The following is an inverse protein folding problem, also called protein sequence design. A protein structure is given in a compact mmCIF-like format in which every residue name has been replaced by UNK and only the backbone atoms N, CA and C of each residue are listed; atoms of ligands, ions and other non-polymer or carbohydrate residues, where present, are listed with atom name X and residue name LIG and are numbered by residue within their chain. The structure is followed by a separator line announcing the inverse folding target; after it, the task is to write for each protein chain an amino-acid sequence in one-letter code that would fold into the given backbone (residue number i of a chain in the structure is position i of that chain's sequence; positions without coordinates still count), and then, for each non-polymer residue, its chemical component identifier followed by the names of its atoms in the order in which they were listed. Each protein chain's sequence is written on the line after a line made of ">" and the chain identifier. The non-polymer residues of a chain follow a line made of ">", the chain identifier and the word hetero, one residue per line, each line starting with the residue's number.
data_IF_472797540625
#
_entry.id   IF_472797540625
#
_cell.length_a   1.000
_cell.length_b   1.000
_cell.length_c   1.000
_cell.angle_alpha   90.00
_cell.angle_beta   90.00
_cell.angle_gamma   90.00
#
_symmetry.space_group_name_H-M   'P 1'
#
loop_
_entity.id
_entity.type
_entity.pdbx_description
1 polymer ?
#
# COMPACT_ATOMS: atom_id res chain seq x y z
N UNK A 1 -29.84 5.03 -33.29
CA UNK A 1 -28.97 4.64 -32.24
C UNK A 1 -29.92 4.50 -30.57
N UNK A 2 -30.34 2.73 -31.06
CA UNK A 2 -30.96 2.22 -29.30
C UNK A 2 -30.59 0.76 -29.35
N UNK A 3 -30.27 0.44 -29.87
CA UNK A 3 -29.43 -1.48 -30.64
C UNK A 3 -28.32 -1.43 -29.49
N UNK A 4 -27.23 -0.75 -28.82
CA UNK A 4 -26.04 -0.95 -28.14
C UNK A 4 -26.71 -1.24 -26.38
N UNK A 5 -27.54 -1.19 -26.18
CA UNK A 5 -27.70 -0.78 -24.47
C UNK A 5 -27.86 -1.51 -24.24
N UNK A 6 -29.04 -2.78 -24.86
CA UNK A 6 -28.74 -4.26 -24.54
C UNK A 6 -27.54 -5.65 -24.90
N UNK A 7 -27.16 -5.02 -25.65
CA UNK A 7 -25.80 -5.72 -26.01
C UNK A 7 -24.76 -5.49 -24.97
N UNK A 8 -24.43 -4.47 -24.28
CA UNK A 8 -23.21 -4.34 -23.06
C UNK A 8 -24.05 -4.86 -21.73
N UNK A 9 -24.76 -4.76 -22.17
CA UNK A 9 -25.92 -5.37 -20.54
C UNK A 9 -25.82 -6.72 -20.49
N UNK A 10 -26.21 -7.84 -21.84
CA UNK A 10 -25.60 -8.79 -21.70
C UNK A 10 -23.94 -9.11 -21.79
N UNK A 11 -23.15 -8.78 -22.30
CA UNK A 11 -21.95 -9.05 -22.48
C UNK A 11 -21.30 -8.62 -20.48
N UNK A 12 -21.96 -7.44 -20.33
CA UNK A 12 -21.14 -7.45 -18.61
C UNK A 12 -21.89 -8.26 -18.19
N UNK A 13 -22.94 -8.70 -18.37
CA UNK A 13 -23.85 -10.07 -17.59
C UNK A 13 -22.96 -11.55 -17.62
N UNK A 14 -22.36 -11.47 -18.85
CA UNK A 14 -21.42 -13.14 -19.14
C UNK A 14 -20.15 -12.52 -18.83
N UNK A 15 -19.70 -11.44 -18.60
CA UNK A 15 -18.35 -11.33 -18.09
C UNK A 15 -18.50 -11.50 -16.66
N UNK A 16 -19.29 -11.06 -15.98
CA UNK A 16 -19.43 -11.24 -14.14
C UNK A 16 -19.76 -12.93 -14.24
N UNK A 17 -20.85 -13.70 -14.93
CA UNK A 17 -20.78 -15.12 -15.14
C UNK A 17 -19.26 -15.87 -15.10
N UNK A 18 -18.94 -15.45 -15.99
CA UNK A 18 -17.79 -16.31 -16.41
C UNK A 18 -16.60 -15.83 -14.93
N UNK A 19 -16.97 -14.39 -14.77
CA UNK A 19 -15.72 -14.44 -13.49
C UNK A 19 -15.72 -15.24 -12.08
N UNK A 20 -17.63 -14.83 -12.10
CA UNK A 20 -17.39 -15.86 -10.48
C UNK A 20 -17.42 -17.84 -11.02
N UNK A 21 -17.24 -18.43 -12.13
CA UNK A 21 -16.19 -19.60 -12.22
C UNK A 21 -15.42 -19.63 -12.46
N UNK A 22 -14.36 -18.76 -12.83
CA UNK A 22 -12.93 -18.87 -12.79
C UNK A 22 -12.36 -16.75 -13.40
N UNK A 23 -11.59 -16.57 -13.04
CA UNK A 23 -10.75 -15.59 -13.79
C UNK A 23 -10.12 -15.87 -15.27
N UNK A 24 -9.79 -16.95 -15.40
CA UNK A 24 -9.11 -17.05 -16.38
C UNK A 24 -10.10 -17.71 -17.63
N UNK A 25 -11.48 -17.80 -17.78
CA UNK A 25 -12.44 -18.32 -18.27
C UNK A 25 -12.83 -16.76 -18.53
N UNK A 26 -13.12 -16.20 -18.18
CA UNK A 26 -13.75 -14.62 -17.98
C UNK A 26 -12.75 -14.07 -18.84
N UNK A 27 -10.85 -14.20 -18.85
CA UNK A 27 -10.32 -13.71 -19.61
C UNK A 27 -9.85 -13.89 -20.55
N UNK A 28 -10.33 -15.56 -21.00
CA UNK A 28 -10.02 -16.10 -22.37
C UNK A 28 -11.73 -15.54 -23.55
N UNK A 29 -13.37 -15.34 -22.63
CA UNK A 29 -14.13 -14.99 -23.08
C UNK A 29 -13.75 -13.67 -23.62
N UNK A 30 -13.37 -12.48 -22.62
CA UNK A 30 -13.12 -11.57 -23.26
C UNK A 30 -12.17 -11.11 -24.37
N UNK A 31 -11.16 -12.27 -24.70
CA UNK A 31 -10.15 -11.97 -25.35
C UNK A 31 -10.48 -11.99 -26.64
N UNK A 32 -12.06 -12.91 -26.83
CA UNK A 32 -12.46 -13.12 -27.83
C UNK A 32 -13.40 -11.95 -28.51
N UNK A 33 -13.63 -10.85 -27.71
CA UNK A 33 -14.70 -10.23 -28.48
C UNK A 33 -14.52 -8.78 -28.80
N UNK A 34 -15.36 -8.84 -29.92
CA UNK A 34 -14.56 -7.46 -30.64
C UNK A 34 -14.50 -6.07 -30.07
N UNK A 35 -13.64 -5.57 -30.31
CA UNK A 35 -13.15 -3.69 -29.77
C UNK A 35 -14.09 -3.39 -29.01
N UNK A 36 -15.24 -2.96 -29.50
CA UNK A 36 -16.28 -2.32 -29.51
C UNK A 36 -16.92 -3.12 -28.19
N UNK A 37 -17.40 -4.53 -27.82
CA UNK A 37 -17.93 -4.82 -26.76
C UNK A 37 -16.69 -4.92 -25.66
N UNK A 38 -15.43 -5.44 -26.21
CA UNK A 38 -14.59 -5.10 -24.64
C UNK A 38 -13.90 -4.23 -24.26
N UNK A 39 -14.54 -2.48 -25.01
CA UNK A 39 -14.27 -1.17 -24.62
C UNK A 39 -16.04 -1.36 -23.63
N UNK A 40 -17.12 -1.86 -23.45
CA UNK A 40 -18.42 -1.83 -22.42
C UNK A 40 -17.96 -2.26 -21.04
N UNK A 41 -17.09 -2.83 -21.31
CA UNK A 41 -16.51 -3.71 -20.00
C UNK A 41 -14.97 -3.79 -19.49
N UNK A 42 -14.15 -2.70 -19.82
CA UNK A 42 -13.00 -2.44 -19.26
C UNK A 42 -12.37 -2.24 -18.53
N UNK A 43 -13.66 -1.89 -17.44
CA UNK A 43 -13.63 -1.97 -16.21
C UNK A 43 -13.37 -3.64 -15.49
N UNK A 44 -13.74 -4.16 -16.30
CA UNK A 44 -13.99 -6.21 -15.46
C UNK A 44 -12.24 -6.75 -16.37
N UNK A 45 -12.33 -6.16 -17.77
CA UNK A 45 -11.12 -6.55 -18.13
C UNK A 45 -9.63 -6.12 -16.96
N UNK A 46 -9.43 -4.80 -16.39
CA UNK A 46 -8.76 -4.32 -15.70
C UNK A 46 -8.59 -4.72 -14.46
N UNK A 47 -9.79 -5.18 -13.71
CA UNK A 47 -9.98 -5.77 -12.34
C UNK A 47 -9.13 -7.19 -12.76
N UNK A 48 -9.98 -7.88 -13.45
CA UNK A 48 -9.12 -9.40 -13.97
C UNK A 48 -7.66 -9.01 -14.32
N UNK A 49 -6.81 -8.58 -15.03
CA UNK A 49 -5.67 -8.56 -14.90
C UNK A 49 -5.18 -8.12 -13.89
N UNK A 50 -5.45 -7.27 -12.99
CA UNK A 50 -5.05 -6.71 -11.88
C UNK A 50 -4.43 -7.52 -10.85
N UNK A 51 -5.82 -8.49 -10.26
CA UNK A 51 -5.79 -9.68 -9.94
C UNK A 51 -4.91 -10.72 -9.69
N UNK A 52 -4.85 -10.65 -11.10
CA UNK A 52 -3.60 -11.54 -12.12
C UNK A 52 -2.21 -11.11 -11.93
N UNK A 53 -2.09 -10.15 -11.74
CA UNK A 53 -0.85 -9.34 -11.38
C UNK A 53 -0.68 -9.43 -9.99
N UNK A 54 -1.33 -9.33 -9.16
CA UNK A 54 -1.36 -8.92 -7.70
C UNK A 54 -0.68 -10.80 -7.58
N UNK A 55 -1.41 -11.82 -7.43
CA UNK A 55 -1.04 -13.01 -7.95
C UNK A 55 0.37 -13.62 -8.11
N UNK A 56 0.63 -12.47 -8.96
CA UNK A 56 2.20 -13.26 -9.54
C UNK A 56 2.96 -11.99 -8.49
N UNK A 57 2.73 -10.65 -8.45
CA UNK A 57 3.45 -10.05 -7.93
C UNK A 57 3.76 -11.07 -6.04
N UNK A 58 2.83 -11.42 -5.64
CA UNK A 58 2.66 -12.49 -4.31
C UNK A 58 3.49 -13.31 -4.62
N UNK A 59 3.73 -14.40 -5.79
CA UNK A 59 4.15 -15.09 -6.15
C UNK A 59 5.52 -15.17 -6.23
N UNK A 60 6.04 -13.96 -6.40
CA UNK A 60 7.84 -13.49 -6.43
C UNK A 60 8.22 -12.79 -5.31
N UNK A 61 7.59 -12.04 -4.61
CA UNK A 61 7.74 -11.97 -3.50
C UNK A 61 7.82 -12.81 -2.60
N UNK A 62 6.91 -14.18 -2.44
CA UNK A 62 7.30 -15.19 -1.33
C UNK A 62 8.71 -16.12 -1.94
N UNK A 63 9.34 -15.33 -3.47
CA UNK A 63 10.30 -16.12 -3.64
C UNK A 63 11.33 -15.71 -3.03
N UNK A 64 11.40 -14.45 -3.09
CA UNK A 64 12.36 -13.19 -2.95
C UNK A 64 13.34 -12.90 -4.32
N UNK A 65 12.14 -12.67 -4.76
CA UNK A 65 12.48 -12.17 -6.75
C UNK A 65 11.95 -10.96 -6.38
N UNK A 66 12.69 -10.35 -5.86
CA UNK A 66 12.04 -8.28 -5.84
C UNK A 66 12.25 -7.89 -7.03
N UNK A 67 13.45 -7.68 -7.50
CA UNK A 67 13.43 -7.25 -9.13
C UNK A 67 11.94 -7.21 -9.95
N UNK A 68 12.03 -8.02 -9.68
CA UNK A 68 10.53 -9.04 -10.41
C UNK A 68 9.02 -8.43 -10.11
N UNK A 69 9.04 -8.67 -8.81
CA UNK A 69 7.52 -8.12 -8.13
C UNK A 69 7.66 -6.77 -8.27
N UNK A 70 8.73 -5.79 -8.31
CA UNK A 70 8.56 -4.33 -8.65
C UNK A 70 8.12 -3.69 -9.42
N UNK A 71 8.91 -5.18 -10.89
CA UNK A 71 8.48 -4.77 -12.55
C UNK A 71 6.92 -5.57 -12.29
N UNK A 72 6.15 -6.05 -11.96
CA UNK A 72 4.56 -6.55 -11.86
C UNK A 72 3.61 -5.70 -10.93
N UNK A 73 4.37 -4.53 -9.83
CA UNK A 73 3.96 -4.17 -9.50
C UNK A 73 3.58 -2.19 -10.06
N UNK A 74 4.98 -2.34 -10.70
CA UNK A 74 4.94 -1.03 -12.55
C UNK A 74 3.89 -1.13 -13.21
N UNK A 75 3.68 -2.38 -13.15
CA UNK A 75 2.52 -2.60 -14.50
C UNK A 75 1.02 -2.34 -13.66
N UNK A 76 0.81 -2.86 -12.23
CA UNK A 76 -0.12 -2.69 -11.53
C UNK A 76 -0.71 -0.98 -11.82
N UNK A 77 0.50 -0.48 -10.66
CA UNK A 77 0.61 1.05 -10.89
C UNK A 77 -0.01 1.76 -11.90
N UNK A 78 0.48 1.52 -13.10
CA UNK A 78 -0.22 1.81 -14.65
C UNK A 78 -2.09 1.84 -15.07
N UNK A 79 -1.86 0.57 -14.14
CA UNK A 79 -3.75 0.38 -14.60
C UNK A 79 -4.39 1.33 -13.37
N UNK A 80 -3.78 1.35 -12.28
CA UNK A 80 -4.31 2.66 -11.30
C UNK A 80 -3.05 3.28 -10.84
N UNK A 81 -2.60 4.70 -11.22
CA UNK A 81 -1.88 5.51 -10.93
C UNK A 81 -1.98 6.32 -10.32
N UNK A 82 -3.32 6.34 -9.22
CA UNK A 82 -3.30 6.61 -8.00
C UNK A 82 -3.50 6.02 -6.93
N UNK A 83 -3.65 4.37 -6.70
CA UNK A 83 -3.16 3.50 -6.42
C UNK A 83 -2.28 3.73 -5.11
N UNK A 84 -2.75 4.15 -3.90
CA UNK A 84 -1.97 4.45 -2.44
C UNK A 84 -1.02 2.76 -2.03
N UNK A 85 -1.83 1.86 -2.20
CA UNK A 85 -1.39 0.72 -1.84
C UNK A 85 -0.10 0.02 -2.80
N UNK A 86 -0.74 -0.18 -4.13
CA UNK A 86 0.12 0.10 -5.01
C UNK A 86 1.50 0.29 -5.21
N UNK A 87 1.65 1.83 -4.57
CA UNK A 87 2.95 2.57 -4.56
C UNK A 87 3.33 1.71 -3.60
N UNK A 88 2.90 1.74 -2.44
CA UNK A 88 3.24 1.47 -0.94
C UNK A 88 3.87 0.19 -1.33
N UNK A 89 3.60 -1.23 -1.89
CA UNK A 89 3.88 -2.39 -2.69
C UNK A 89 5.09 -2.32 -3.03
N UNK A 90 5.38 -1.41 -4.20
CA UNK A 90 6.76 -1.24 -5.12
C UNK A 90 7.40 -0.80 -4.22
N UNK A 91 7.31 0.25 -3.64
CA UNK A 91 8.39 0.61 -2.94
C UNK A 91 8.86 -0.26 -1.77
N UNK A 92 8.06 -1.24 -1.47
CA UNK A 92 8.63 -2.28 -0.36
C UNK A 92 9.69 -3.01 -0.99
N UNK A 93 8.82 -3.42 -2.42
CA UNK A 93 9.59 -4.60 -3.50
C UNK A 93 10.79 -3.92 -3.75
N UNK A 94 11.07 -2.65 -4.02
CA UNK A 94 12.33 -1.42 -4.44
C UNK A 94 13.24 -1.96 -3.56
N UNK A 95 12.93 -1.64 -2.07
CA UNK A 95 13.65 -1.91 -0.98
C UNK A 95 14.40 -2.88 -0.92
N UNK A 96 13.82 -3.74 -1.18
CA UNK A 96 13.82 -5.37 -1.05
C UNK A 96 15.01 -5.71 -2.30
N UNK A 97 14.64 -4.80 -3.39
CA UNK A 97 15.51 -5.47 -4.36
C UNK A 97 16.73 -4.17 -4.41
N UNK A 98 17.24 -3.22 -3.30
CA UNK A 98 18.42 -2.57 -3.20
C UNK A 98 18.06 -1.42 -4.22
N UNK A 99 16.99 -0.84 -4.76
CA UNK A 99 16.74 0.63 -5.25
C UNK A 99 15.76 1.57 -4.22
N UNK A 100 16.59 1.16 -3.09
CA UNK A 100 16.08 2.44 -1.92
C UNK A 100 15.52 3.67 -2.68
N UNK A 101 16.55 4.20 -3.15
CA UNK A 101 16.67 6.06 -3.66
C UNK A 101 15.17 5.93 -4.81
N UNK A 102 14.88 4.69 -5.87
CA UNK A 102 14.01 4.61 -6.43
C UNK A 102 12.21 4.88 -5.36
N UNK A 103 12.17 3.58 -4.53
CA UNK A 103 11.25 3.57 -3.72
C UNK A 103 11.27 4.98 -2.62
N UNK A 104 11.84 5.88 -2.14
CA UNK A 104 12.15 6.91 -1.55
C UNK A 104 11.06 8.00 -2.42
N UNK A 105 11.73 8.46 -3.55
CA UNK A 105 11.38 9.44 -4.18
C UNK A 105 9.67 9.02 -4.95
N UNK A 106 9.49 7.87 -4.88
CA UNK A 106 8.24 7.06 -5.38
C UNK A 106 6.89 7.67 -4.17
N UNK A 107 7.70 7.30 -3.03
CA UNK A 107 7.07 7.62 -1.62
C UNK A 107 6.74 8.77 -1.60
N UNK A 108 7.68 9.56 -1.67
CA UNK A 108 7.82 11.24 -1.63
C UNK A 108 6.43 12.27 -2.51
N UNK A 109 6.50 11.43 -3.66
CA UNK A 109 5.76 11.74 -4.76
C UNK A 109 4.64 11.14 -4.11
N UNK A 110 3.97 10.19 -4.01
CA UNK A 110 2.43 10.07 -3.04
C UNK A 110 2.19 10.69 -2.57
N UNK A 111 2.99 11.30 -1.77
CA UNK A 111 2.16 11.90 -0.15
C UNK A 111 2.21 13.17 -0.94
N UNK A 112 3.05 14.00 -1.10
CA UNK A 112 3.41 15.15 -1.97
C UNK A 112 1.90 15.64 -2.90
N UNK A 113 1.30 14.59 -3.32
CA UNK A 113 0.28 14.59 -4.16
C UNK A 113 -1.05 15.19 -3.77
N UNK A 114 -0.78 15.10 -2.26
CA UNK A 114 -2.13 15.20 -1.42
C UNK A 114 -1.81 14.96 0.02
N UNK A 115 -0.97 16.21 0.86
CA UNK A 115 -0.69 16.14 2.23
C UNK A 115 -1.43 15.71 3.04
N UNK A 116 -2.65 16.43 2.76
CA UNK A 116 -3.70 15.97 3.68
C UNK A 116 -4.47 14.62 3.61
N UNK A 117 -4.54 14.28 2.97
CA UNK A 117 -5.15 12.90 2.33
C UNK A 117 -4.33 11.48 3.75
N UNK A 118 -4.94 11.28 4.63
CA UNK A 118 -4.60 10.31 5.77
C UNK A 118 -4.24 8.81 5.31
N UNK A 119 -5.14 8.46 3.90
CA UNK A 119 -4.18 6.92 3.79
C UNK A 119 -2.88 7.01 3.11
N UNK A 120 -2.59 7.94 1.82
CA UNK A 120 -1.25 8.76 2.25
C UNK A 120 -0.29 8.65 2.75
N UNK A 121 -0.69 9.54 3.88
CA UNK A 121 0.33 9.69 5.35
C UNK A 121 0.54 7.94 6.17
N UNK A 122 -0.65 7.54 6.33
CA UNK A 122 -0.83 6.31 6.95
C UNK A 122 0.30 5.36 5.92
N UNK A 123 0.25 4.94 4.48
CA UNK A 123 1.26 4.36 3.78
C UNK A 123 2.43 4.78 3.83
N UNK A 124 2.71 6.49 3.93
CA UNK A 124 3.74 6.02 3.64
C UNK A 124 4.31 6.26 5.46
N UNK A 125 3.88 6.37 6.17
CA UNK A 125 4.36 5.95 7.49
C UNK A 125 4.42 4.85 8.01
N UNK A 126 4.16 3.61 7.22
CA UNK A 126 4.49 2.41 7.31
C UNK A 126 5.41 1.71 6.67
N UNK A 127 5.51 3.04 5.37
CA UNK A 127 7.28 2.78 4.40
C UNK A 127 8.26 3.43 5.43
N UNK A 128 8.02 4.40 5.69
CA UNK A 128 9.02 5.30 6.54
C UNK A 128 9.54 4.42 7.36
N UNK A 129 8.74 3.84 8.44
CA UNK A 129 8.79 2.57 9.66
C UNK A 129 9.86 1.78 9.20
N UNK A 130 9.17 1.07 8.58
CA UNK A 130 10.00 -0.35 7.80
C UNK A 130 11.43 0.08 7.43
N UNK A 131 11.57 1.20 7.55
CA UNK A 131 12.96 1.71 6.70
C UNK A 131 13.99 2.07 8.30
N UNK A 132 13.43 2.24 9.11
CA UNK A 132 13.93 2.86 10.64
C UNK A 132 14.02 3.97 10.57
N UNK A 133 13.05 4.66 9.88
CA UNK A 133 12.66 6.02 9.89
C UNK A 133 11.46 7.06 9.90
N UNK A 134 11.64 6.31 11.89
CA UNK A 134 10.38 6.46 12.64
C UNK A 134 9.77 8.11 12.66
N UNK A 135 11.33 8.79 12.80
CA UNK A 135 10.89 9.80 13.57
C UNK A 135 10.25 10.37 12.31
N UNK A 136 10.12 10.77 10.91
CA UNK A 136 10.22 11.45 9.70
C UNK A 136 8.35 10.63 9.43
N UNK A 137 8.15 9.54 9.57
CA UNK A 137 6.89 9.08 9.58
C UNK A 137 5.82 9.52 11.11
N UNK A 138 6.43 9.83 12.34
CA UNK A 138 5.57 11.01 13.11
C UNK A 138 5.76 12.26 12.86
N UNK A 139 6.96 12.65 12.33
CA UNK A 139 6.76 14.06 11.90
C UNK A 139 5.86 13.81 10.39
N UNK A 140 5.13 13.11 9.63
CA UNK A 140 4.43 13.79 8.66
C UNK A 140 2.92 13.22 9.51
N UNK A 141 2.79 12.42 10.01
CA UNK A 141 1.18 12.02 10.50
C UNK A 141 1.11 13.41 12.01
N UNK A 142 2.11 13.81 12.22
CA UNK A 142 1.48 15.44 13.26
C UNK A 142 1.23 16.04 12.21
N UNK A 143 1.63 16.42 11.12
CA UNK A 143 1.53 17.24 9.87
C UNK A 143 -0.20 17.10 9.95
N UNK A 144 -0.66 16.15 9.86
CA UNK A 144 -2.44 15.94 9.81
C UNK A 144 -3.07 16.85 10.55
N UNK A 145 -4.48 17.29 10.21
CA UNK A 145 -4.93 17.34 11.74
C UNK A 145 -5.87 16.62 12.10
N UNK A 146 -5.78 16.46 13.71
CA UNK A 146 -6.38 15.73 14.32
C UNK A 146 -7.89 14.78 14.42
N UNK A 147 -8.10 15.92 13.52
CA UNK A 147 -9.81 15.02 12.89
C UNK A 147 -9.80 13.98 11.59
N UNK A 148 -8.74 14.36 11.01
CA UNK A 148 -8.15 13.26 9.87
C UNK A 148 -7.87 12.06 10.03
N UNK A 149 -7.32 12.16 11.08
CA UNK A 149 -6.63 10.59 12.31
C UNK A 149 -7.78 9.36 12.39
N UNK A 150 -7.22 8.33 11.34
CA UNK A 150 -7.91 7.27 11.33
C UNK A 150 -7.60 6.62 12.56
N UNK A 151 -8.20 5.33 13.12
CA UNK A 151 -7.55 4.34 14.16
C UNK A 151 -6.39 3.67 13.68
N UNK A 152 -6.15 3.35 12.13
CA UNK A 152 -4.82 3.03 11.59
C UNK A 152 -3.55 3.70 11.96
N UNK A 153 -4.07 4.89 12.00
CA UNK A 153 -3.18 6.52 12.30
C UNK A 153 -2.46 6.72 13.46
N UNK A 154 -3.82 6.55 14.60
CA UNK A 154 -3.55 6.37 16.34
C UNK A 154 -3.22 4.78 16.53
N UNK A 155 -2.90 4.26 16.12
CA UNK A 155 -2.09 3.03 16.49
C UNK A 155 -0.65 2.69 16.07
N UNK A 156 -0.66 3.30 14.60
CA UNK A 156 0.83 3.57 13.90
C UNK A 156 1.84 4.55 14.89
N UNK A 157 1.36 5.52 15.11
CA UNK A 157 1.53 6.54 16.39
C UNK A 157 1.92 6.02 17.29
N UNK A 158 0.72 5.38 18.27
CA UNK A 158 1.31 5.05 19.16
C UNK A 158 2.21 3.86 19.72
N UNK A 159 2.51 2.89 18.37
CA UNK A 159 3.29 2.18 18.42
C UNK A 159 4.99 3.00 17.99
N UNK A 160 4.69 3.91 16.95
CA UNK A 160 6.00 4.47 16.36
C UNK A 160 6.72 5.47 17.76
N UNK A 161 5.75 5.91 18.73
CA UNK A 161 6.13 6.91 20.28
C UNK A 161 6.67 5.68 21.29
N UNK A 162 5.99 4.57 21.56
CA UNK A 162 6.52 3.75 22.40
C UNK A 162 8.14 3.19 22.07
N UNK A 163 7.77 2.63 20.37
CA UNK A 163 9.20 2.53 19.71
C UNK A 163 10.27 3.53 20.07
N UNK A 164 9.87 4.39 20.13
CA UNK A 164 10.88 5.70 20.58
C UNK A 164 11.32 5.91 21.74
N UNK A 165 10.51 5.34 22.46
CA UNK A 165 10.63 6.01 24.18
C UNK A 165 11.68 4.64 24.36
N UNK A 166 11.82 3.52 23.59
CA UNK A 166 12.67 2.16 24.41
C UNK A 166 13.94 2.69 23.56
N UNK A 167 13.89 3.16 22.29
CA UNK A 167 15.43 3.72 21.79
C UNK A 167 15.68 4.05 22.58
N UNK A 168 15.28 5.58 23.28
CA UNK A 168 16.26 6.35 23.93
C UNK A 168 16.16 5.98 25.66
N UNK A 169 15.88 5.05 26.32
CA UNK A 169 15.72 4.56 27.35
C UNK A 169 16.74 3.44 27.38
N UNK A 170 16.79 2.90 26.37
CA UNK A 170 18.02 1.54 25.55
C UNK A 170 19.34 2.25 25.74
N UNK A 171 19.57 3.68 24.95
CA UNK A 171 20.60 4.35 24.72
C UNK A 171 21.13 5.11 25.95
N UNK A 172 19.69 5.27 26.98
CA UNK A 172 20.29 6.11 28.58
C UNK A 172 20.98 4.86 29.49
N UNK A 173 20.47 3.81 29.11
CA UNK A 173 21.17 2.54 29.60
C UNK A 173 22.46 2.22 29.00
N UNK A 174 22.86 2.49 27.87
CA UNK A 174 24.39 2.13 27.39
C UNK A 174 25.19 3.22 27.67
N UNK A 175 25.05 4.31 28.01
CA UNK A 175 25.38 5.38 28.52
C UNK A 175 25.73 5.12 29.99
N UNK A 176 25.32 4.66 30.75
CA UNK A 176 25.76 4.40 32.12
C UNK A 176 24.38 4.94 33.24
N UNK A 177 23.16 5.48 32.23
CA UNK A 177 22.44 6.48 33.07
C UNK A 177 21.12 5.79 33.10
N UNK A 178 21.23 4.28 34.14
CA UNK A 178 19.83 3.26 33.74
C UNK A 178 18.68 4.02 34.87
N UNK A 179 18.75 4.82 35.90
CA UNK A 179 18.23 5.74 36.64
C UNK A 179 17.19 6.53 35.62
N UNK A 180 17.37 7.36 34.97
CA UNK A 180 16.96 8.06 33.75
C UNK A 180 15.87 7.24 32.91
N UNK A 181 17.09 6.35 32.20
CA UNK A 181 16.03 5.19 31.26
C UNK A 181 14.94 5.27 31.93
N UNK A 182 14.90 4.57 33.18
CA UNK A 182 13.76 3.94 34.14
C UNK A 182 12.80 4.88 34.57
N UNK A 183 12.96 5.84 34.92
CA UNK A 183 11.97 7.00 35.09
C UNK A 183 11.70 7.69 33.62
N UNK A 184 12.17 7.43 32.05
CA UNK A 184 11.54 7.61 30.70
C UNK A 184 10.67 6.73 30.59
N UNK A 185 10.87 5.49 30.81
CA UNK A 185 9.77 3.94 30.58
C UNK A 185 8.15 4.68 31.23
N UNK A 186 8.86 4.52 32.76
CA UNK A 186 7.71 5.05 33.93
C UNK A 186 6.77 6.36 33.75
N UNK A 187 7.38 7.04 33.27
CA UNK A 187 6.46 8.06 32.57
C UNK A 187 5.24 8.07 31.00
N UNK A 188 5.49 7.06 30.26
CA UNK A 188 4.53 6.95 29.63
C UNK A 188 3.35 6.10 30.08
N UNK A 189 1.90 7.09 29.99
CA UNK A 189 0.85 5.97 30.14
C UNK A 189 0.77 4.17 29.72
N UNK A 190 0.93 3.96 30.72
CA UNK A 190 0.93 2.13 30.82
C UNK A 190 0.91 2.07 29.41
N UNK A 191 1.70 1.35 29.10
CA UNK A 191 1.56 0.41 27.24
C UNK A 191 0.98 -0.71 27.56
N UNK A 192 -0.39 -0.13 27.87
CA UNK A 192 -1.37 -1.17 28.23
C UNK A 192 -2.78 -1.14 27.66
N UNK A 193 -3.20 -1.50 26.78
CA UNK A 193 -4.45 -2.39 26.67
C UNK A 193 -5.16 -2.43 24.92
N UNK A 194 -4.75 -3.20 24.53
CA UNK A 194 -5.70 -4.07 23.53
C UNK A 194 -5.60 -5.41 23.86
#
# INVERSE_FOLDING_TARGET
>A
MRLDRGNNLAVRGLANLYRAESPEKASAWIAGLPPAQRRSIDDIERSLTNDRLEKQAQALESQGNWAQAAEVQRRRLALDPDSVWITYRLARDLVSAGERQEADALMRTMVNRQPQDAERVYASGLYLSGNDQDDLALAQIAALPRSAWTDNIRELEARLQSDRVLRQANQLRDSGDEAQAIALIKRQPRLGAL
#
